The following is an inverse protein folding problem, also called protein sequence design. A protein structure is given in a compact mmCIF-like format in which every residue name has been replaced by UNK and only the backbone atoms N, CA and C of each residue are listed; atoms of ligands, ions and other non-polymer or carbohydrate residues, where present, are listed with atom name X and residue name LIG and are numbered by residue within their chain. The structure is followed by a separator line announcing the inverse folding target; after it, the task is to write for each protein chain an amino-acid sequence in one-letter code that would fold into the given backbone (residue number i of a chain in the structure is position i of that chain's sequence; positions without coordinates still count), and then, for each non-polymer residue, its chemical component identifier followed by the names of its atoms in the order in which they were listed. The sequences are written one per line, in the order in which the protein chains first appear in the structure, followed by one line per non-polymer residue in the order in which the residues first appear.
data_IF_975126550091
#
_entry.id   IF_975126550091
#
_cell.length_a   1.000
_cell.length_b   1.000
_cell.length_c   1.000
_cell.angle_alpha   90.00
_cell.angle_beta   90.00
_cell.angle_gamma   90.00
#
_symmetry.space_group_name_H-M   'P 1'
#
loop_
_entity.id
_entity.type
_entity.pdbx_description
1 polymer ?
#
# COMPACT_ATOMS: atom_id res chain seq x y z
N UNK A 1 5.78 -8.67 1.31
CA UNK A 1 6.01 -8.17 2.49
C UNK A 1 7.27 -7.50 2.20
N UNK A 2 8.34 -7.73 1.77
CA UNK A 2 9.60 -7.46 1.01
C UNK A 2 9.66 -5.97 0.97
N UNK A 3 8.97 -5.58 -0.47
CA UNK A 3 8.34 -4.43 -1.42
C UNK A 3 8.12 -3.38 -0.83
N UNK A 4 7.09 -3.70 0.33
CA UNK A 4 6.79 -2.59 1.41
C UNK A 4 8.01 -1.78 2.34
N UNK A 5 8.47 -2.84 2.79
CA UNK A 5 9.23 -2.73 3.77
C UNK A 5 10.49 -1.82 3.14
N UNK A 6 11.35 -2.18 1.88
CA UNK A 6 12.45 -1.54 1.03
C UNK A 6 11.78 -0.42 0.84
N UNK A 7 10.92 -0.12 0.02
CA UNK A 7 9.65 1.11 0.03
C UNK A 7 10.15 2.08 1.06
N UNK A 8 9.78 1.86 2.34
CA UNK A 8 9.50 2.67 3.98
C UNK A 8 10.88 2.92 4.22
N UNK A 9 12.03 2.00 3.99
CA UNK A 9 13.42 2.34 4.34
C UNK A 9 14.01 3.10 3.29
N UNK A 10 13.90 3.85 1.72
CA UNK A 10 14.18 4.87 1.54
C UNK A 10 13.29 5.90 1.35
N UNK A 11 12.24 6.02 1.58
CA UNK A 11 11.48 7.09 2.44
C UNK A 11 11.82 7.71 3.43
N UNK A 12 11.75 7.12 4.59
CA UNK A 12 12.42 7.28 5.54
C UNK A 12 13.70 7.79 5.15
N UNK A 13 14.90 7.49 5.05
CA UNK A 13 15.97 8.01 4.47
C UNK A 13 15.73 9.97 4.16
N UNK A 14 14.68 10.05 3.26
CA UNK A 14 13.87 11.33 2.72
C UNK A 14 13.86 11.98 3.50
N UNK A 15 13.32 11.92 4.96
CA UNK A 15 12.80 12.29 6.16
C UNK A 15 11.09 11.92 5.93
N UNK A 16 10.79 11.28 5.07
CA UNK A 16 9.15 10.77 5.79
C UNK A 16 8.61 10.52 6.18
N UNK A 17 7.94 10.17 7.76
CA UNK A 17 7.67 9.11 8.59
C UNK A 17 6.74 8.24 8.36
N UNK A 18 7.01 7.17 7.98
CA UNK A 18 5.93 6.17 7.58
C UNK A 18 6.30 4.92 8.10
N UNK A 19 4.60 4.40 7.86
CA UNK A 19 4.46 2.98 8.69
C UNK A 19 3.88 2.28 7.78
N UNK A 20 4.20 0.73 7.73
CA UNK A 20 4.19 -0.29 6.82
C UNK A 20 3.14 -1.19 8.12
N UNK A 21 2.13 -0.95 7.63
CA UNK A 21 1.30 -2.72 7.91
C UNK A 21 0.82 -3.40 7.48
N UNK A 22 0.83 -4.26 7.86
CA UNK A 22 0.21 -5.81 7.17
C UNK A 22 -1.33 -5.65 7.56
N UNK A 23 -1.74 -6.20 6.36
CA UNK A 23 -3.34 -6.41 6.49
C UNK A 23 -3.51 -8.09 5.83
N UNK A 24 -3.31 -8.90 6.40
CA UNK A 24 -3.04 -10.59 5.93
C UNK A 24 -5.01 -10.66 5.47
N UNK A 25 -5.67 -10.48 6.17
CA UNK A 25 -6.97 -10.35 6.20
C UNK A 25 -7.89 -9.34 6.22
N UNK A 26 -8.72 -8.51 4.85
CA UNK A 26 -9.66 -7.08 5.30
C UNK A 26 -10.51 -7.09 5.74
N UNK A 27 -11.13 -8.32 6.07
CA UNK A 27 -12.73 -8.65 6.74
C UNK A 27 -12.41 -8.52 8.06
N UNK A 28 -11.43 -9.19 8.56
CA UNK A 28 -11.05 -9.11 9.79
C UNK A 28 -10.88 -8.48 10.49
N UNK A 29 -9.89 -7.62 9.59
CA UNK A 29 -9.14 -6.05 9.81
C UNK A 29 -10.61 -5.27 10.28
N UNK A 30 -11.65 -5.10 9.25
CA UNK A 30 -12.64 -3.58 9.16
C UNK A 30 -13.62 -4.30 10.07
N UNK A 31 -13.77 -5.75 10.80
CA UNK A 31 -14.79 -6.03 11.82
C UNK A 31 -14.25 -5.50 13.23
N UNK A 32 -12.91 -5.04 13.29
CA UNK A 32 -12.25 -4.69 14.18
C UNK A 32 -13.00 -3.11 15.40
N UNK A 33 -12.93 -2.94 16.05
CA UNK A 33 -13.45 -1.44 16.25
C UNK A 33 -12.92 -0.56 16.26
N UNK A 34 -13.74 0.56 15.88
CA UNK A 34 -12.95 2.12 15.70
C UNK A 34 -11.72 2.58 16.36
N UNK A 35 -11.38 2.46 17.47
CA UNK A 35 -10.52 2.70 17.91
C UNK A 35 -9.27 1.73 18.33
N UNK A 36 -9.35 0.40 17.63
CA UNK A 36 -8.07 -0.65 17.47
C UNK A 36 -7.74 -0.09 15.52
N UNK A 37 -8.73 0.23 14.74
CA UNK A 37 -8.34 0.57 13.20
C UNK A 37 -7.56 1.97 13.48
N UNK A 38 -8.20 2.82 14.37
CA UNK A 38 -7.57 3.66 14.46
C UNK A 38 -6.00 3.71 14.99
N UNK A 39 -5.73 2.93 16.13
CA UNK A 39 -4.21 2.84 16.01
C UNK A 39 -3.54 2.39 15.16
N UNK A 40 -4.25 1.38 14.30
CA UNK A 40 -3.07 1.00 13.26
C UNK A 40 -3.40 1.25 12.21
N UNK A 41 -4.29 2.35 11.29
CA UNK A 41 -4.26 3.12 10.53
C UNK A 41 -5.18 4.08 11.23
N UNK A 42 -4.40 5.67 11.04
CA UNK A 42 -4.81 6.81 11.86
C UNK A 42 -5.56 7.89 11.01
N UNK A 43 -6.74 8.34 10.88
CA UNK A 43 -7.59 8.68 10.42
C UNK A 43 -7.07 9.83 9.08
N UNK A 44 -5.79 10.61 10.18
CA UNK A 44 -5.33 11.77 9.15
C UNK A 44 -4.21 11.49 8.77
N UNK A 45 -3.84 9.86 8.40
CA UNK A 45 -2.49 9.66 7.60
C UNK A 45 -3.18 9.15 6.37
N UNK A 46 -1.74 9.79 5.31
CA UNK A 46 -2.40 9.60 3.73
C UNK A 46 -1.65 7.69 3.86
N UNK A 47 -2.53 6.78 3.52
CA UNK A 47 -2.67 5.66 3.24
C UNK A 47 -2.40 5.46 1.66
N UNK A 48 -1.01 4.23 1.71
CA UNK A 48 -1.04 3.67 0.20
C UNK A 48 -1.35 2.19 0.65
N UNK A 49 -2.34 1.90 0.12
CA UNK A 49 -2.33 0.41 -0.25
C UNK A 49 -1.89 -0.20 -1.33
N UNK A 50 -0.62 -1.05 -0.96
CA UNK A 50 -0.51 -1.70 -1.92
C UNK A 50 -0.70 -3.70 -2.21
N UNK A 51 -0.76 -4.28 -3.57
CA UNK A 51 -1.39 -5.34 -3.63
C UNK A 51 -1.33 -5.84 -4.85
N UNK A 52 -0.48 -6.97 -4.98
CA UNK A 52 -0.45 -7.66 -6.30
C UNK A 52 -1.85 -8.33 -6.85
N UNK A 53 -2.75 -7.53 -7.09
CA UNK A 53 -4.20 -7.98 -7.24
C UNK A 53 -5.22 -7.04 -7.23
N UNK A 54 -6.50 -7.31 -7.39
CA UNK A 54 -7.52 -6.08 -7.76
C UNK A 54 -7.86 -5.13 -6.36
N UNK A 55 -7.27 -3.79 -6.72
CA UNK A 55 -7.69 -2.70 -6.18
C UNK A 55 -8.53 -2.43 -5.19
N UNK A 56 -10.25 -2.29 -5.68
CA UNK A 56 -11.24 -2.18 -5.75
C UNK A 56 -11.23 -2.20 -4.23
N UNK A 57 -11.49 -3.23 -3.30
CA UNK A 57 -11.76 -3.14 -2.18
C UNK A 57 -10.62 -2.50 -1.04
N UNK A 58 -9.60 -1.94 -1.29
CA UNK A 58 -8.61 -1.07 -0.91
C UNK A 58 -8.95 0.39 -0.22
N UNK A 59 -9.67 0.96 -1.14
CA UNK A 59 -10.50 2.27 -0.65
C UNK A 59 -11.16 2.41 0.50
N UNK A 60 -11.40 1.56 1.13
CA UNK A 60 -12.42 1.86 2.52
C UNK A 60 -11.67 1.08 3.57
N UNK A 61 -10.10 1.22 3.51
CA UNK A 61 -9.13 0.47 4.29
C UNK A 61 -9.44 1.54 5.45
N UNK A 62 -9.03 3.08 4.95
CA UNK A 62 -8.87 3.95 6.25
C UNK A 62 -10.52 4.97 5.79
N UNK A 63 -11.68 4.99 5.80
CA UNK A 63 -12.91 5.50 5.49
C UNK A 63 -13.09 7.06 5.73
N UNK A 64 -12.18 7.69 6.83
CA UNK A 64 -11.95 9.08 7.27
C UNK A 64 -11.10 9.60 6.75
N UNK A 65 -9.67 8.70 5.91
CA UNK A 65 -8.32 9.47 5.40
C UNK A 65 -8.57 9.21 4.14
N UNK A 66 -7.10 9.78 3.47
CA UNK A 66 -6.97 9.91 2.10
C UNK A 66 -6.07 8.62 1.82
N UNK A 67 -6.87 7.50 0.98
CA UNK A 67 -6.44 6.30 0.64
C UNK A 67 -6.19 6.20 -1.15
N UNK A 68 -4.84 6.12 -1.31
CA UNK A 68 -4.47 5.76 -2.80
C UNK A 68 -4.18 4.09 -2.70
N UNK A 69 -4.71 3.61 -3.82
CA UNK A 69 -4.40 2.13 -4.10
C UNK A 69 -3.40 1.90 -5.24
N UNK A 70 -2.31 0.98 -4.63
CA UNK A 70 -1.04 0.35 -5.92
C UNK A 70 -1.55 -1.04 -6.22
N UNK A 71 -2.20 -1.17 -7.44
CA UNK A 71 -3.39 -2.52 -7.51
C UNK A 71 -2.58 -2.72 -9.41
N UNK A 72 -3.17 -3.92 -9.38
CA UNK A 72 -3.39 -4.68 -10.91
C UNK A 72 -4.94 -4.94 -11.29
N UNK A 73 -5.09 -3.88 -11.86
CA UNK A 73 -6.90 -4.14 -12.38
C UNK A 73 -6.99 -4.21 -13.87
N UNK A 74 -5.46 -5.35 -13.96
CA UNK A 74 -5.84 -6.05 -15.34
C UNK A 74 -5.36 -7.55 -15.34
N UNK A 75 -5.78 -8.22 -16.69
CA UNK A 75 -5.17 -9.87 -16.46
C UNK A 75 -3.17 -9.93 -16.32
N UNK A 76 -3.19 -10.55 -16.03
CA UNK A 76 -1.59 -10.89 -15.94
C UNK A 76 -0.93 -11.18 -17.28
N UNK A 77 0.41 -11.52 -16.98
CA UNK A 77 1.25 -11.73 -18.42
C UNK A 77 2.09 -13.33 -17.98
N UNK A 78 2.61 -14.02 -18.94
CA UNK A 78 3.22 -14.99 -18.83
C UNK A 78 4.69 -14.62 -18.69
N UNK A 79 5.25 -15.42 -17.64
CA UNK A 79 6.88 -15.20 -17.48
C UNK A 79 7.19 -15.31 -16.05
N UNK A 80 8.15 -15.21 -15.70
CA UNK A 80 9.03 -15.67 -14.38
C UNK A 80 8.27 -14.12 -13.66
N UNK A 81 8.01 -14.52 -12.34
CA UNK A 81 7.20 -14.07 -11.42
C UNK A 81 7.29 -12.46 -11.31
N UNK A 82 9.36 -12.20 -10.51
CA UNK A 82 9.55 -11.31 -10.43
C UNK A 82 10.00 -10.66 -12.07
N UNK A 83 9.86 -11.00 -12.65
CA UNK A 83 9.63 -9.98 -14.30
C UNK A 83 8.25 -9.45 -14.73
N UNK A 84 7.29 -10.27 -14.11
CA UNK A 84 6.10 -9.95 -14.40
C UNK A 84 5.95 -8.84 -13.30
N UNK A 85 5.98 -8.72 -12.25
CA UNK A 85 5.94 -7.92 -11.10
C UNK A 85 6.51 -6.33 -11.54
N UNK A 86 7.91 -6.71 -12.21
CA UNK A 86 9.12 -5.31 -12.72
C UNK A 86 8.25 -4.76 -13.71
N UNK A 87 7.68 -5.59 -14.86
CA UNK A 87 6.83 -5.10 -16.49
C UNK A 87 5.29 -4.38 -15.86
N UNK A 88 5.01 -4.60 -14.19
CA UNK A 88 3.55 -4.06 -14.21
C UNK A 88 4.20 -2.82 -12.74
N UNK A 89 5.42 -2.63 -12.91
CA UNK A 89 5.95 -1.67 -11.85
C UNK A 89 6.02 -1.96 -10.71
N UNK A 90 5.54 -3.08 -10.18
CA UNK A 90 5.83 -3.52 -8.87
C UNK A 90 7.50 -3.59 -8.36
N UNK A 91 7.94 -2.48 -8.09
CA UNK A 91 9.01 -2.09 -8.09
C UNK A 91 9.13 -1.06 -6.80
N UNK A 92 10.51 -0.99 -5.93
CA UNK A 92 11.25 -0.22 -5.31
C UNK A 92 10.56 1.50 -5.60
N UNK A 93 11.37 1.66 -6.73
CA UNK A 93 11.42 2.74 -7.79
C UNK A 93 9.67 3.18 -7.85
N UNK A 94 9.35 2.63 -8.46
CA UNK A 94 8.03 2.68 -8.90
C UNK A 94 7.01 3.41 -7.69
N UNK A 95 6.68 2.84 -6.71
CA UNK A 95 5.58 2.71 -5.35
C UNK A 95 6.86 4.13 -4.85
N UNK A 96 7.31 4.32 -4.61
CA UNK A 96 8.53 5.47 -3.73
C UNK A 96 8.27 6.58 -4.69
N UNK A 97 8.13 6.43 -5.88
CA UNK A 97 7.70 7.76 -6.95
C UNK A 97 5.89 8.50 -6.49
N UNK A 98 5.67 7.37 -6.51
CA UNK A 98 3.98 7.41 -6.09
C UNK A 98 3.54 7.83 -4.66
N UNK A 99 4.82 7.25 -3.84
CA UNK A 99 4.55 7.90 -2.38
C UNK A 99 4.29 9.07 -2.45
N UNK A 100 5.95 9.83 -3.16
CA UNK A 100 6.32 11.13 -3.07
C UNK A 100 5.40 11.83 -4.05
N UNK A 101 4.19 11.49 -5.08
CA UNK A 101 3.36 12.25 -5.90
C UNK A 101 2.43 12.54 -4.90
N UNK A 102 1.72 11.55 -3.67
CA UNK A 102 0.62 11.97 -3.04
C UNK A 102 1.23 13.08 -1.57
N UNK A 103 2.47 13.73 -1.52
CA UNK A 103 2.24 13.80 -0.18
C UNK A 103 3.01 15.31 -0.37
N UNK A 104 2.45 15.78 -1.64
CA UNK A 104 3.26 16.92 -2.60
C UNK A 104 1.90 17.82 -2.08
#
# INVERSE_FOLDING_TARGET
MSLAMQVAERVEKEGFGVRVVSVPNREVYLSQDKAYRNKVIPQDALTLAIEFGVGAGWYGINPGGRVDVYSLDRFGSSGPGPKVAEHFGFTVEAVEKRIKSLVK
#
